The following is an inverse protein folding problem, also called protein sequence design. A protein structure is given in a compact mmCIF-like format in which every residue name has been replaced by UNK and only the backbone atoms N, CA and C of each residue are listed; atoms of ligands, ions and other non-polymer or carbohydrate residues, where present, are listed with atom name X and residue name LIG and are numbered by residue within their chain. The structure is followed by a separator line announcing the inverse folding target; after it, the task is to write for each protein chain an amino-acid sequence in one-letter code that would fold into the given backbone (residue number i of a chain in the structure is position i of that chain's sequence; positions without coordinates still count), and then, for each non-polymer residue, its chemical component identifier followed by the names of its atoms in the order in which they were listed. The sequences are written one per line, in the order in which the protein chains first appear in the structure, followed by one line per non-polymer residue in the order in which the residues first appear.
data_IF_615207049606
#
_entry.id   IF_615207049606
#
_cell.length_a   1.000
_cell.length_b   1.000
_cell.length_c   1.000
_cell.angle_alpha   90.00
_cell.angle_beta   90.00
_cell.angle_gamma   90.00
#
_symmetry.space_group_name_H-M   'P 1'
#
loop_
_entity.id
_entity.type
_entity.pdbx_description
1 polymer ?
#
# COMPACT_ATOMS: atom_id res chain seq x y z
N UNK A 1 -71.74 38.29 8.16
CA UNK A 1 -70.84 37.29 7.48
C UNK A 1 -69.71 37.47 7.97
N UNK A 2 -68.91 36.45 8.52
CA UNK A 2 -67.67 36.15 8.49
C UNK A 2 -67.13 37.25 9.36
N UNK A 3 -66.40 37.39 10.97
CA UNK A 3 -65.88 35.97 11.25
C UNK A 3 -64.00 35.65 11.43
N UNK A 4 -63.09 36.00 12.40
CA UNK A 4 -62.26 35.15 12.93
C UNK A 4 -61.07 35.30 12.44
N UNK A 5 -60.19 35.67 12.96
CA UNK A 5 -59.15 34.98 13.66
C UNK A 5 -57.77 35.93 14.24
N UNK A 6 -57.70 36.05 15.33
CA UNK A 6 -56.29 36.61 15.97
C UNK A 6 -55.90 35.26 16.77
N UNK A 7 -54.60 34.78 15.83
CA UNK A 7 -53.93 33.82 16.41
C UNK A 7 -52.51 34.34 16.79
N UNK A 8 -52.61 34.14 18.58
CA UNK A 8 -51.48 34.20 18.92
C UNK A 8 -50.35 33.33 18.75
N UNK A 9 -49.06 33.82 18.60
CA UNK A 9 -47.82 33.33 18.19
C UNK A 9 -46.46 33.52 19.23
N UNK A 10 -47.11 33.33 20.28
CA UNK A 10 -45.80 33.81 21.33
C UNK A 10 -45.01 32.53 21.46
N UNK A 11 -44.31 32.38 20.58
CA UNK A 11 -42.85 31.56 20.74
C UNK A 11 -41.98 31.41 21.66
N UNK A 12 -42.25 30.84 22.32
CA UNK A 12 -41.53 30.52 23.95
C UNK A 12 -39.89 30.64 23.28
N UNK A 13 -39.24 31.64 23.06
CA UNK A 13 -37.71 31.10 23.23
C UNK A 13 -37.47 31.11 24.77
N UNK A 14 -37.09 29.45 24.80
CA UNK A 14 -36.52 28.87 25.99
C UNK A 14 -35.24 28.90 25.27
N UNK A 15 -34.35 30.03 25.79
CA UNK A 15 -32.89 30.30 25.44
C UNK A 15 -32.77 29.18 26.72
N UNK A 16 -32.26 27.71 26.18
CA UNK A 16 -31.27 27.05 26.97
C UNK A 16 -29.97 27.74 26.96
N UNK A 17 -30.11 28.70 28.44
CA UNK A 17 -28.95 28.58 28.84
C UNK A 17 -27.66 27.48 29.27
N UNK A 18 -27.43 27.35 28.65
CA UNK A 18 -26.05 26.14 28.40
C UNK A 18 -24.97 26.72 28.86
N UNK A 19 -25.23 26.56 30.67
CA UNK A 19 -24.23 26.52 31.39
C UNK A 19 -22.91 27.01 30.96
N UNK A 20 -22.19 27.94 30.62
CA UNK A 20 -20.70 28.41 30.48
C UNK A 20 -20.31 28.20 31.22
N UNK A 21 -19.97 26.76 31.52
CA UNK A 21 -18.68 26.48 32.67
C UNK A 21 -17.43 26.78 31.77
N UNK A 22 -16.86 27.50 32.69
CA UNK A 22 -15.55 28.03 31.67
C UNK A 22 -14.66 26.37 31.57
N UNK A 23 -15.00 25.89 30.23
CA UNK A 23 -13.69 24.89 29.84
C UNK A 23 -12.70 24.79 30.45
N UNK A 24 -12.43 23.66 31.21
CA UNK A 24 -11.05 23.33 31.63
C UNK A 24 -10.05 23.48 30.18
N UNK A 25 -8.87 24.17 30.64
CA UNK A 25 -7.87 24.64 29.75
C UNK A 25 -7.64 22.97 28.45
N UNK A 26 -6.86 23.04 27.69
CA UNK A 26 -6.07 22.26 26.84
C UNK A 26 -5.43 21.68 27.27
N UNK A 27 -5.10 20.45 27.66
CA UNK A 27 -3.74 20.23 28.30
C UNK A 27 -2.52 19.59 27.26
N UNK A 28 -1.57 20.19 26.77
CA UNK A 28 -0.93 19.17 25.84
C UNK A 28 0.37 18.46 26.81
N UNK A 29 0.18 17.42 26.57
CA UNK A 29 0.88 16.58 27.31
C UNK A 29 2.72 15.64 25.93
N UNK A 30 3.51 16.52 26.27
CA UNK A 30 5.00 16.32 25.40
C UNK A 30 5.66 14.91 25.97
N UNK A 31 4.95 13.45 25.37
CA UNK A 31 6.52 12.81 26.05
C UNK A 31 7.89 12.83 24.81
N UNK A 32 8.29 12.01 25.93
CA UNK A 32 10.16 12.00 25.64
C UNK A 32 10.32 11.48 23.74
N UNK A 33 9.30 10.66 23.42
CA UNK A 33 9.27 9.94 21.94
C UNK A 33 8.24 10.30 21.73
N UNK A 34 7.36 10.32 20.22
CA UNK A 34 6.61 10.77 19.54
C UNK A 34 7.02 10.06 17.62
N UNK A 35 5.94 9.01 17.50
CA UNK A 35 5.91 8.89 16.19
C UNK A 35 5.25 9.61 15.10
N UNK A 36 5.69 10.51 13.81
CA UNK A 36 5.04 11.35 13.41
C UNK A 36 4.87 10.56 11.76
N UNK A 37 3.31 10.54 11.32
CA UNK A 37 3.10 9.81 10.43
C UNK A 37 3.41 10.89 8.49
N UNK A 38 3.25 12.12 8.83
CA UNK A 38 3.30 12.98 7.63
C UNK A 38 4.41 13.82 8.38
N UNK A 39 4.93 14.17 6.93
CA UNK A 39 6.31 14.97 6.71
C UNK A 39 5.98 16.22 7.87
N UNK A 40 4.90 16.73 7.94
CA UNK A 40 4.95 18.32 8.69
C UNK A 40 4.62 17.40 10.05
N UNK A 41 5.15 17.83 10.96
CA UNK A 41 4.99 17.42 12.18
C UNK A 41 3.82 18.42 12.99
N UNK A 42 2.53 17.84 13.70
CA UNK A 42 1.85 18.63 14.13
C UNK A 42 1.83 18.31 15.42
N UNK A 43 1.32 19.09 16.45
CA UNK A 43 0.96 19.23 18.31
C UNK A 43 0.11 17.76 18.26
N UNK A 44 -0.55 17.29 17.55
CA UNK A 44 -1.49 16.27 17.73
C UNK A 44 -1.00 15.02 17.92
N UNK A 45 0.36 14.99 16.42
CA UNK A 45 1.38 13.71 16.32
C UNK A 45 2.21 13.31 17.06
N UNK A 46 2.68 14.30 18.17
CA UNK A 46 3.64 14.67 19.07
C UNK A 46 3.46 14.52 20.46
N UNK A 47 2.07 14.66 20.72
CA UNK A 47 1.85 15.39 21.93
C UNK A 47 0.31 14.34 22.42
N UNK A 48 0.01 14.24 23.63
CA UNK A 48 -1.59 13.70 23.61
C UNK A 48 -2.28 15.14 24.28
N UNK A 49 -3.46 15.29 24.12
CA UNK A 49 -4.24 16.56 23.90
C UNK A 49 -5.53 15.70 25.25
N UNK A 50 -5.83 16.75 26.22
CA UNK A 50 -6.88 16.22 27.07
C UNK A 50 -6.95 17.97 27.65
N UNK A 51 -8.55 17.45 28.23
CA UNK A 51 -9.01 19.18 28.65
C UNK A 51 -9.35 19.78 27.37
N UNK A 52 -10.29 21.00 27.72
CA UNK A 52 -11.31 21.86 26.67
C UNK A 52 -12.25 21.27 26.14
N UNK A 53 -12.80 22.11 25.35
CA UNK A 53 -13.64 21.77 24.42
C UNK A 53 -13.05 20.95 23.06
N UNK A 54 -13.41 19.78 22.94
CA UNK A 54 -13.33 19.05 21.27
C UNK A 54 -13.09 20.07 20.04
N UNK A 55 -13.25 21.66 20.00
CA UNK A 55 -12.81 21.83 18.74
C UNK A 55 -11.60 22.84 19.12
N UNK A 56 -11.71 23.18 20.49
CA UNK A 56 -10.12 23.51 20.88
C UNK A 56 -8.99 22.75 20.81
N UNK A 57 -9.74 21.56 21.14
CA UNK A 57 -8.68 20.28 21.21
C UNK A 57 -8.16 19.57 19.45
N UNK A 58 -9.03 20.08 18.42
CA UNK A 58 -8.65 19.58 16.94
C UNK A 58 -8.03 21.03 16.56
N UNK A 59 -8.50 21.84 17.23
CA UNK A 59 -7.36 23.23 16.72
C UNK A 59 -6.00 23.28 16.81
N UNK A 60 -5.88 23.09 18.38
CA UNK A 60 -4.59 22.54 19.06
C UNK A 60 -4.03 21.36 18.10
N UNK A 61 -5.05 20.53 18.02
CA UNK A 61 -4.30 19.40 17.69
C UNK A 61 -3.83 19.48 15.90
N UNK A 62 -4.22 20.07 15.12
CA UNK A 62 -3.95 20.84 13.59
C UNK A 62 -2.53 21.55 13.59
N UNK A 63 -1.88 22.23 14.60
CA UNK A 63 -0.56 23.12 14.35
C UNK A 63 0.30 22.45 14.14
N UNK A 64 0.66 23.19 13.15
CA UNK A 64 2.77 22.40 13.01
C UNK A 64 3.41 23.06 13.48
N UNK A 65 4.16 22.01 14.31
CA UNK A 65 5.19 22.29 15.34
C UNK A 65 6.83 22.57 14.55
N UNK A 66 6.66 21.88 13.63
CA UNK A 66 8.44 21.07 12.70
C UNK A 66 8.03 20.43 11.75
N UNK A 67 8.88 20.69 10.59
CA UNK A 67 8.96 19.64 9.23
C UNK A 67 10.41 18.80 8.90
N UNK A 68 9.33 17.93 8.96
CA UNK A 68 11.10 16.53 8.14
C UNK A 68 11.15 16.98 6.66
N UNK A 69 13.20 17.27 7.39
CA UNK A 69 13.91 17.56 6.28
C UNK A 69 13.61 16.09 5.27
N UNK A 70 13.81 16.37 3.85
CA UNK A 70 13.96 14.81 3.13
C UNK A 70 14.64 13.71 3.51
N UNK A 71 15.97 13.95 3.97
CA UNK A 71 17.00 12.87 4.16
C UNK A 71 16.85 12.74 6.32
N UNK A 72 16.13 13.44 6.67
CA UNK A 72 15.86 13.37 8.40
C UNK A 72 15.26 12.63 8.80
N UNK A 73 15.44 11.58 9.20
CA UNK A 73 15.08 10.63 10.14
C UNK A 73 14.01 10.45 11.35
N UNK A 74 14.38 11.64 12.15
CA UNK A 74 14.39 12.19 13.22
C UNK A 74 14.71 13.58 13.33
N UNK A 75 13.59 14.30 13.99
CA UNK A 75 13.40 15.57 14.11
C UNK A 75 13.06 15.93 15.85
N UNK A 76 13.75 16.68 16.49
CA UNK A 76 13.60 16.93 17.83
C UNK A 76 12.52 18.23 17.78
N UNK A 77 11.88 18.27 18.90
CA UNK A 77 10.70 19.26 19.25
C UNK A 77 10.55 19.71 20.75
N UNK A 78 10.98 20.66 20.96
CA UNK A 78 10.89 21.52 22.45
C UNK A 78 9.43 21.83 22.88
N UNK A 79 9.52 21.77 24.21
CA UNK A 79 8.77 22.55 25.15
C UNK A 79 8.18 23.32 24.33
N UNK A 80 9.04 24.38 24.63
CA UNK A 80 9.12 25.94 24.00
C UNK A 80 8.79 26.31 22.73
N UNK A 81 9.13 25.00 21.77
CA UNK A 81 8.95 25.27 20.68
C UNK A 81 7.65 24.93 20.41
N UNK A 82 6.72 24.30 21.22
CA UNK A 82 4.72 23.94 21.10
C UNK A 82 4.50 24.71 21.59
N UNK A 83 5.00 25.61 22.51
CA UNK A 83 4.38 26.95 23.80
C UNK A 83 4.36 27.97 22.70
N UNK A 84 5.53 27.75 21.85
CA UNK A 84 5.85 29.50 21.01
C UNK A 84 4.59 29.11 19.51
N UNK A 85 4.47 27.82 19.38
CA UNK A 85 3.77 27.60 18.08
C UNK A 85 1.96 27.93 18.55
N UNK A 86 1.66 27.67 19.80
CA UNK A 86 0.17 27.69 20.81
C UNK A 86 0.45 29.33 20.58
N UNK A 87 1.13 29.89 21.23
CA UNK A 87 1.01 31.45 20.98
C UNK A 87 0.70 32.05 19.54
N UNK A 88 1.68 31.25 18.76
CA UNK A 88 1.16 32.52 17.35
C UNK A 88 0.76 32.00 16.99
N UNK A 89 -0.66 30.62 17.19
CA UNK A 89 -1.68 30.47 16.93
C UNK A 89 -3.08 31.35 17.62
N UNK A 90 -2.51 32.06 18.79
CA UNK A 90 -3.39 32.82 19.31
C UNK A 90 -3.96 32.36 20.54
N UNK A 91 -3.69 31.47 20.88
CA UNK A 91 -4.02 30.44 22.11
C UNK A 91 -2.95 31.25 23.69
N UNK A 92 -3.67 31.83 24.57
CA UNK A 92 -2.95 32.07 25.93
C UNK A 92 -2.44 31.11 26.35
N UNK A 93 -1.64 31.23 27.47
CA UNK A 93 -1.27 29.95 28.24
C UNK A 93 -2.24 29.89 29.44
N UNK A 94 -3.46 30.55 29.44
CA UNK A 94 -5.07 30.47 30.48
C UNK A 94 -5.57 29.45 29.45
N UNK A 95 -5.68 29.40 28.31
CA UNK A 95 -6.49 28.26 27.09
C UNK A 95 -5.86 27.14 27.30
N UNK A 96 -4.09 26.77 26.90
CA UNK A 96 -3.78 25.89 26.80
C UNK A 96 -2.34 25.72 27.65
N UNK A 97 -2.18 24.60 28.34
CA UNK A 97 -0.96 24.28 29.16
C UNK A 97 -0.65 23.08 28.60
N UNK A 98 0.93 23.40 28.49
CA UNK A 98 1.79 22.42 27.61
C UNK A 98 2.62 21.98 29.22
N UNK A 99 2.96 20.65 29.10
CA UNK A 99 3.39 19.87 30.56
C UNK A 99 4.26 18.59 29.44
N UNK A 100 5.25 17.84 30.54
CA UNK A 100 5.76 16.35 30.00
C UNK A 100 6.94 16.93 29.64
N UNK A 101 7.48 16.51 29.00
CA UNK A 101 8.85 16.57 29.21
C UNK A 101 9.41 17.24 28.27
N UNK A 102 10.94 18.35 28.30
CA UNK A 102 11.14 19.51 28.03
C UNK A 102 11.69 19.31 26.21
N UNK A 103 11.86 18.12 25.75
CA UNK A 103 12.52 17.42 24.61
C UNK A 103 11.78 16.39 24.17
N UNK A 104 11.08 16.20 23.00
CA UNK A 104 10.66 15.06 22.35
C UNK A 104 11.55 14.51 21.06
N UNK A 105 11.75 13.49 20.90
CA UNK A 105 12.44 12.79 19.81
C UNK A 105 11.47 12.20 18.62
N UNK A 106 10.85 13.26 17.87
CA UNK A 106 10.00 12.45 16.78
C UNK A 106 10.75 11.78 15.58
N UNK A 107 10.17 10.46 15.60
CA UNK A 107 10.63 9.75 14.32
C UNK A 107 9.52 9.79 12.85
N UNK A 108 9.94 9.83 11.86
CA UNK A 108 8.70 9.70 11.24
C UNK A 108 8.75 8.22 10.35
N UNK A 109 7.23 7.57 10.96
CA UNK A 109 7.34 6.26 10.05
C UNK A 109 7.01 6.70 8.62
N UNK A 110 7.73 6.06 7.59
CA UNK A 110 8.27 5.92 6.30
C UNK A 110 7.99 4.99 5.80
N UNK A 111 6.93 4.54 4.64
CA UNK A 111 6.74 3.83 3.45
C UNK A 111 7.58 4.01 2.22
N UNK A 112 8.17 2.49 1.78
CA UNK A 112 8.14 2.65 0.40
C UNK A 112 7.03 2.68 -0.78
N UNK A 113 7.16 3.55 -1.46
CA UNK A 113 6.16 3.58 -2.69
C UNK A 113 6.68 2.54 -3.52
N UNK A 114 5.68 1.47 -3.71
CA UNK A 114 5.55 0.24 -4.53
C UNK A 114 6.08 0.11 -6.08
N UNK A 115 6.40 -1.07 -6.78
CA UNK A 115 6.68 -0.68 -8.19
C UNK A 115 5.35 -1.21 -8.38
N UNK A 116 4.17 -1.90 -7.50
CA UNK A 116 2.81 -2.24 -7.69
C UNK A 116 1.99 -0.59 -8.35
N UNK A 117 2.08 0.17 -7.19
CA UNK A 117 1.19 1.27 -7.62
C UNK A 117 1.70 2.25 -8.29
N UNK A 118 2.78 2.42 -8.89
CA UNK A 118 3.53 2.73 -10.21
C UNK A 118 3.10 2.04 -11.23
N UNK A 119 2.63 0.88 -11.46
CA UNK A 119 2.21 0.05 -12.42
C UNK A 119 0.95 0.17 -12.40
N UNK A 120 0.21 0.46 -11.51
CA UNK A 120 -1.40 0.22 -11.69
C UNK A 120 -1.52 1.77 -11.66
N UNK A 121 -0.62 3.14 -11.68
CA UNK A 121 -1.07 4.07 -12.14
C UNK A 121 -0.80 4.06 -13.66
N UNK A 122 0.34 3.73 -14.02
CA UNK A 122 0.46 3.68 -15.37
C UNK A 122 -0.63 3.35 -16.32
N UNK A 123 -1.07 1.63 -16.16
CA UNK A 123 -1.84 0.34 -16.34
C UNK A 123 -3.17 1.42 -16.42
N UNK A 124 -3.79 2.53 -15.14
CA UNK A 124 -5.04 3.18 -15.58
C UNK A 124 -5.04 4.16 -16.44
N UNK A 125 -3.67 5.03 -16.89
CA UNK A 125 -3.41 5.96 -17.67
C UNK A 125 -3.29 5.64 -19.15
N UNK A 126 -2.74 4.77 -19.41
CA UNK A 126 -2.76 3.62 -20.26
C UNK A 126 -4.26 3.48 -21.14
N UNK A 127 -4.41 2.63 -20.29
CA UNK A 127 -5.86 2.22 -20.58
C UNK A 127 -7.33 3.60 -20.72
N UNK A 128 -7.29 5.01 -20.24
CA UNK A 128 -8.11 6.02 -20.58
C UNK A 128 -7.29 6.19 -22.08
N UNK A 129 -6.18 6.33 -22.32
CA UNK A 129 -6.07 7.05 -23.55
C UNK A 129 -5.77 5.97 -24.88
N UNK A 130 -6.26 4.21 -24.54
CA UNK A 130 -6.23 3.23 -25.61
C UNK A 130 -7.97 3.22 -26.22
N UNK A 131 -7.64 3.42 -27.84
CA UNK A 131 -8.95 2.98 -28.54
C UNK A 131 -10.41 2.12 -28.43
N UNK A 132 -9.61 1.01 -26.96
CA UNK A 132 -10.51 0.08 -27.06
C UNK A 132 -10.18 -0.30 -25.65
N UNK A 133 -10.45 0.57 -24.54
CA UNK A 133 -9.83 -0.33 -23.13
C UNK A 133 -10.57 -1.49 -22.70
N UNK A 134 -11.81 -2.09 -23.10
CA UNK A 134 -12.32 -3.38 -22.74
C UNK A 134 -11.65 -4.49 -23.34
N UNK A 135 -10.97 -4.34 -24.59
CA UNK A 135 -10.37 -5.57 -25.29
C UNK A 135 -9.21 -5.46 -25.20
N UNK A 136 -8.16 -5.23 -24.10
CA UNK A 136 -6.58 -5.08 -23.76
C UNK A 136 -6.49 -5.94 -22.53
N UNK A 137 -5.19 -6.27 -22.86
CA UNK A 137 -4.75 -6.71 -21.43
C UNK A 137 -3.13 -6.09 -21.21
N UNK A 138 -2.68 -5.34 -20.14
CA UNK A 138 -1.83 -4.64 -20.43
C UNK A 138 -1.01 -5.69 -19.12
N UNK A 139 0.35 -5.77 -19.33
CA UNK A 139 1.75 -6.35 -18.55
C UNK A 139 2.78 -5.34 -18.14
N UNK A 140 3.61 -5.75 -17.16
CA UNK A 140 5.02 -5.02 -17.32
C UNK A 140 5.80 -5.90 -18.25
N UNK A 141 6.60 -5.06 -19.34
CA UNK A 141 7.47 -6.22 -20.03
C UNK A 141 8.61 -5.96 -19.19
N UNK A 142 9.06 -4.70 -18.46
CA UNK A 142 10.80 -4.71 -17.81
C UNK A 142 9.99 -4.17 -16.31
N UNK A 143 10.88 -5.10 -15.37
CA UNK A 143 10.84 -5.17 -14.08
C UNK A 143 11.67 -3.67 -13.34
N UNK A 144 10.58 -2.69 -12.89
CA UNK A 144 11.08 -1.60 -12.24
C UNK A 144 12.96 -2.11 -11.22
N UNK A 145 13.84 -1.37 -11.63
CA UNK A 145 14.89 -2.06 -10.81
C UNK A 145 15.60 -0.14 -10.17
N UNK A 146 14.69 0.72 -10.50
CA UNK A 146 15.23 1.88 -9.78
C UNK A 146 14.64 1.89 -8.28
N UNK A 147 15.95 2.51 -7.82
CA UNK A 147 15.11 2.43 -5.91
C UNK A 147 13.95 3.62 -5.85
N UNK A 148 12.78 3.19 -5.59
CA UNK A 148 11.96 4.06 -5.14
C UNK A 148 11.76 5.27 -3.95
N UNK A 149 11.33 6.21 -4.02
CA UNK A 149 11.33 7.12 -3.06
C UNK A 149 10.69 6.44 -1.77
N UNK A 150 11.01 6.42 -0.69
CA UNK A 150 10.40 6.42 1.05
C UNK A 150 9.83 7.78 1.09
N UNK A 151 8.80 7.77 1.71
CA UNK A 151 7.84 8.48 1.85
C UNK A 151 7.23 8.77 3.27
N UNK A 152 6.59 9.52 3.90
CA UNK A 152 6.37 9.56 5.33
C UNK A 152 4.93 8.61 4.90
N UNK A 153 4.20 7.95 5.58
CA UNK A 153 3.60 6.50 5.64
C UNK A 153 2.01 7.39 5.34
N UNK A 154 2.05 8.66 5.70
CA UNK A 154 0.40 9.61 5.43
C UNK A 154 0.48 10.29 4.27
N UNK A 155 1.49 11.11 4.15
CA UNK A 155 1.67 12.04 2.95
C UNK A 155 1.24 11.54 1.46
N UNK A 156 0.14 11.98 1.01
CA UNK A 156 -0.05 12.18 0.11
C UNK A 156 1.20 12.08 -1.44
N UNK A 157 0.85 11.02 -2.06
CA UNK A 157 2.09 10.53 -2.74
C UNK A 157 0.89 10.46 -4.42
N UNK A 158 1.45 11.38 -4.96
CA UNK A 158 0.79 11.68 -6.53
C UNK A 158 1.67 11.48 -7.70
N UNK A 159 1.16 9.93 -8.50
CA UNK A 159 1.81 9.51 -9.54
C UNK A 159 1.31 9.88 -10.87
N UNK A 160 1.74 10.56 -11.75
CA UNK A 160 1.41 10.95 -12.98
C UNK A 160 2.18 10.51 -13.80
N UNK A 161 1.65 10.07 -14.50
CA UNK A 161 2.08 9.26 -15.94
C UNK A 161 1.45 9.56 -17.39
N UNK A 162 2.41 9.86 -17.93
CA UNK A 162 1.81 9.95 -19.47
C UNK A 162 2.77 8.57 -20.85
N UNK A 163 1.76 8.85 -21.62
CA UNK A 163 2.37 8.19 -22.55
C UNK A 163 3.80 9.03 -23.52
N UNK A 164 4.78 8.11 -23.95
CA UNK A 164 5.63 8.93 -24.28
C UNK A 164 5.46 9.06 -25.74
N UNK A 165 4.62 8.30 -26.56
CA UNK A 165 3.71 8.03 -27.92
C UNK A 165 2.13 8.13 -28.32
N UNK A 166 1.79 8.12 -29.21
CA UNK A 166 0.37 7.25 -29.59
C UNK A 166 0.72 6.07 -29.19
N UNK A 167 -0.46 6.06 -28.20
CA UNK A 167 -0.72 4.22 -27.59
C UNK A 167 -1.50 3.79 -28.82
N UNK A 168 -0.39 2.21 -29.31
CA UNK A 168 -0.80 1.05 -30.42
C UNK A 168 -2.14 0.55 -29.76
N UNK A 169 -2.72 0.07 -30.63
CA UNK A 169 -3.98 -1.05 -30.51
C UNK A 169 -2.97 -2.26 -29.58
N UNK A 170 -2.10 -2.89 -30.09
CA UNK A 170 -1.07 -3.69 -29.39
C UNK A 170 0.02 -3.70 -29.21
N UNK A 171 0.88 -3.75 -28.93
CA UNK A 171 2.63 -3.88 -28.62
C UNK A 171 3.28 -3.33 -27.43
N UNK A 172 4.04 -3.07 -27.11
CA UNK A 172 4.88 -2.27 -26.41
C UNK A 172 4.97 -0.76 -26.35
N UNK A 173 4.37 -0.35 -24.85
CA UNK A 173 4.57 1.03 -24.74
C UNK A 173 5.21 2.04 -23.59
N UNK A 174 5.69 2.98 -24.04
CA UNK A 174 6.43 3.58 -22.86
C UNK A 174 5.79 4.39 -22.40
N UNK A 175 5.52 4.67 -21.51
CA UNK A 175 5.60 6.03 -20.23
C UNK A 175 6.07 6.46 -19.25
N UNK A 176 5.76 7.72 -19.32
CA UNK A 176 6.85 8.38 -18.32
C UNK A 176 6.06 8.73 -17.04
N UNK A 177 6.20 7.98 -15.83
CA UNK A 177 5.99 7.89 -14.73
C UNK A 177 6.71 9.09 -13.56
N UNK A 178 6.00 10.14 -13.19
CA UNK A 178 6.42 10.94 -12.37
C UNK A 178 5.74 10.81 -11.03
N UNK A 179 6.67 10.59 -9.77
CA UNK A 179 6.65 10.55 -8.37
C UNK A 179 6.16 12.13 -8.15
N UNK A 180 5.54 12.09 -7.07
CA UNK A 180 5.71 13.62 -5.99
C UNK A 180 4.89 12.91 -5.23
N UNK A 181 5.40 13.93 -4.27
CA UNK A 181 5.27 13.94 -2.47
C UNK A 181 5.07 15.79 -2.37
N UNK A 182 3.81 15.60 -1.77
CA UNK A 182 3.65 16.89 -1.28
C UNK A 182 3.75 17.87 -2.16
N UNK A 183 3.53 17.74 -3.70
CA UNK A 183 3.27 18.80 -4.81
C UNK A 183 4.62 18.74 -5.88
N UNK A 184 5.86 18.49 -4.32
CA UNK A 184 7.21 18.42 -5.04
C UNK A 184 7.97 16.79 -5.84
N UNK A 185 7.89 16.92 -7.20
CA UNK A 185 8.42 15.53 -7.82
C UNK A 185 9.93 15.31 -7.25
N UNK A 186 9.68 14.26 -6.81
CA UNK A 186 10.93 13.43 -6.31
C UNK A 186 11.46 12.37 -6.90
N UNK A 187 10.97 11.70 -7.92
CA UNK A 187 11.73 11.06 -9.12
C UNK A 187 10.60 11.05 -9.96
N UNK A 188 11.28 10.23 -11.19
CA UNK A 188 11.01 10.64 -12.58
C UNK A 188 11.37 8.81 -13.38
N UNK A 189 10.64 7.94 -13.89
CA UNK A 189 11.19 6.79 -14.44
C UNK A 189 10.43 6.50 -16.07
N UNK A 190 11.25 6.24 -16.82
CA UNK A 190 10.67 5.20 -17.71
C UNK A 190 9.63 3.96 -17.51
N UNK A 191 8.83 3.48 -17.19
CA UNK A 191 7.65 2.20 -17.50
C UNK A 191 7.17 1.90 -18.71
N UNK A 192 8.08 0.06 -19.14
CA UNK A 192 7.16 -0.73 -20.60
C UNK A 192 6.43 -1.33 -19.82
N UNK A 193 5.13 -0.98 -20.57
CA UNK A 193 4.08 -1.80 -20.58
C UNK A 193 4.03 -2.53 -22.10
N UNK A 194 3.27 -3.93 -22.11
CA UNK A 194 3.35 -4.91 -23.05
C UNK A 194 1.21 -4.52 -23.08
N UNK A 195 1.34 -4.37 -24.31
CA UNK A 195 -0.48 -4.43 -24.78
C UNK A 195 -0.66 -5.73 -25.51
N UNK A 196 -1.48 -6.26 -25.16
CA UNK A 196 -1.88 -7.55 -25.91
C UNK A 196 -3.69 -7.70 -25.59
N UNK A 197 -4.08 -8.01 -27.40
CA UNK A 197 -5.68 -7.81 -26.84
C UNK A 197 -6.27 -9.00 -26.46
N UNK A 198 -7.53 -8.82 -25.58
CA UNK A 198 -7.83 -9.52 -24.61
C UNK A 198 -8.15 -10.58 -25.53
N UNK A 199 -7.62 -11.56 -25.57
CA UNK A 199 -8.48 -12.81 -26.85
C UNK A 199 -9.88 -12.83 -25.95
N UNK A 200 -10.85 -12.67 -27.51
CA UNK A 200 -12.52 -13.09 -27.13
C UNK A 200 -12.71 -13.88 -26.17
N UNK A 201 -13.09 -13.61 -25.15
CA UNK A 201 -13.83 -14.32 -24.34
C UNK A 201 -15.62 -14.47 -24.97
N UNK A 202 -15.32 -14.97 -26.19
CA UNK A 202 -16.42 -15.56 -27.21
C UNK A 202 -16.61 -17.16 -27.00
N UNK A 203 -17.13 -17.47 -26.00
CA UNK A 203 -17.53 -18.95 -25.79
C UNK A 203 -18.77 -19.00 -27.13
N UNK A 204 -17.81 -19.44 -28.19
CA UNK A 204 -18.81 -20.19 -29.21
C UNK A 204 -18.55 -21.58 -28.57
N UNK A 205 -19.80 -21.91 -27.59
CA UNK A 205 -20.11 -23.11 -27.59
C UNK A 205 -19.46 -24.42 -29.09
N UNK A 206 -18.86 -24.88 -28.75
CA UNK A 206 -18.64 -26.16 -30.05
C UNK A 206 -19.98 -26.81 -30.00
N UNK A 207 -20.77 -26.65 -31.27
CA UNK A 207 -21.82 -27.18 -31.26
C UNK A 207 -21.43 -29.22 -31.02
N UNK A 208 -22.47 -29.56 -30.17
CA UNK A 208 -21.91 -30.94 -29.72
C UNK A 208 -22.79 -32.04 -30.67
N UNK A 209 -21.64 -32.49 -31.16
CA UNK A 209 -22.52 -33.21 -32.40
C UNK A 209 -21.13 -34.02 -33.44
N UNK A 210 -21.12 -35.46 -31.73
CA UNK A 210 -19.85 -36.52 -32.27
C UNK A 210 -20.50 -37.55 -31.05
N UNK A 211 -21.41 -38.33 -31.32
CA UNK A 211 -21.41 -39.29 -30.46
C UNK A 211 -20.16 -40.27 -31.34
N UNK A 212 -19.32 -40.86 -30.15
CA UNK A 212 -18.95 -42.06 -31.04
C UNK A 212 -18.82 -42.59 -29.26
N UNK A 213 -19.41 -44.24 -29.39
CA UNK A 213 -19.34 -45.05 -28.40
C UNK A 213 -18.72 -45.54 -27.31
N UNK A 214 -18.94 -45.09 -26.16
CA UNK A 214 -18.59 -45.90 -25.31
C UNK A 214 -17.85 -47.61 -25.36
N UNK A 215 -16.95 -48.07 -25.16
CA UNK A 215 -16.11 -49.24 -24.64
C UNK A 215 -14.88 -49.00 -23.82
N UNK A 216 -14.61 -49.68 -22.46
CA UNK A 216 -13.51 -50.05 -21.92
C UNK A 216 -13.43 -49.52 -20.63
N UNK A 217 -13.79 -49.79 -19.31
CA UNK A 217 -12.92 -49.62 -18.03
C UNK A 217 -11.64 -50.38 -17.78
N UNK A 218 -10.87 -49.68 -17.34
CA UNK A 218 -9.37 -49.78 -17.17
C UNK A 218 -8.69 -48.95 -16.46
N UNK A 219 -8.95 -49.11 -14.91
CA UNK A 219 -7.70 -48.27 -13.88
C UNK A 219 -6.23 -48.78 -14.25
N UNK A 220 -5.85 -48.09 -15.20
CA UNK A 220 -4.22 -47.99 -15.09
C UNK A 220 -3.73 -46.90 -14.28
N UNK A 221 -3.27 -47.32 -13.03
CA UNK A 221 -2.31 -46.13 -12.25
C UNK A 221 -1.42 -45.77 -12.96
N UNK A 222 -1.02 -44.41 -13.24
CA UNK A 222 0.46 -43.88 -13.40
C UNK A 222 1.38 -44.41 -13.05
N UNK A 223 1.88 -45.73 -12.89
CA UNK A 223 3.33 -46.13 -12.39
C UNK A 223 4.60 -45.41 -13.38
N UNK A 224 4.27 -44.32 -13.53
CA UNK A 224 5.73 -43.98 -14.49
C UNK A 224 6.35 -43.18 -13.10
N UNK A 225 7.09 -43.46 -12.73
CA UNK A 225 7.64 -42.67 -11.50
C UNK A 225 8.77 -42.17 -12.98
N UNK A 226 8.92 -41.16 -13.57
CA UNK A 226 9.59 -40.52 -14.50
C UNK A 226 10.45 -38.98 -13.01
N UNK A 227 12.14 -39.26 -13.40
CA UNK A 227 12.44 -37.96 -13.10
C UNK A 227 11.77 -36.45 -12.99
N UNK A 228 11.57 -35.86 -12.60
CA UNK A 228 10.40 -34.82 -12.52
C UNK A 228 11.14 -33.75 -12.63
N UNK A 229 12.53 -33.73 -11.85
CA UNK A 229 13.60 -32.84 -11.59
C UNK A 229 14.64 -33.28 -12.14
N UNK A 230 15.94 -32.88 -12.37
CA UNK A 230 17.28 -33.17 -12.86
C UNK A 230 18.53 -32.66 -12.39
N UNK A 231 19.32 -33.17 -11.52
CA UNK A 231 20.84 -32.23 -10.96
C UNK A 231 21.25 -31.10 -11.56
N UNK A 232 21.31 -30.22 -11.52
CA UNK A 232 21.75 -28.78 -12.28
C UNK A 232 20.33 -28.11 -12.73
N UNK A 233 19.22 -28.80 -12.24
CA UNK A 233 18.23 -28.31 -13.45
C UNK A 233 17.94 -27.21 -12.77
N UNK A 234 17.27 -25.65 -13.29
CA UNK A 234 16.46 -24.82 -12.54
C UNK A 234 15.33 -25.10 -12.23
N UNK A 235 14.95 -24.94 -11.00
CA UNK A 235 13.25 -25.11 -10.58
C UNK A 235 12.74 -23.97 -10.02
N UNK A 236 11.65 -24.05 -9.86
CA UNK A 236 10.47 -22.85 -9.64
C UNK A 236 10.14 -23.26 -8.02
N UNK A 237 10.95 -22.75 -6.83
CA UNK A 237 10.48 -23.26 -5.37
C UNK A 237 9.26 -22.22 -5.10
N UNK A 238 8.16 -22.62 -4.36
CA UNK A 238 7.21 -22.14 -3.91
C UNK A 238 7.38 -22.34 -2.57
N UNK A 239 6.81 -21.33 -1.88
CA UNK A 239 6.91 -21.79 -0.38
C UNK A 239 5.41 -21.08 0.15
N UNK A 240 4.95 -21.76 0.99
CA UNK A 240 3.32 -21.29 1.48
C UNK A 240 3.40 -21.10 3.22
N UNK A 241 2.72 -19.97 3.41
CA UNK A 241 2.93 -19.51 4.98
C UNK A 241 1.29 -19.16 4.86
N UNK A 242 0.70 -19.95 5.48
CA UNK A 242 -1.17 -19.38 5.32
C UNK A 242 -1.58 -19.18 4.11
N UNK A 243 -2.03 -17.82 3.92
CA UNK A 243 -2.59 -17.42 2.74
C UNK A 243 -1.87 -16.71 1.82
N UNK A 244 -0.24 -16.42 2.35
CA UNK A 244 1.15 -16.05 1.51
C UNK A 244 1.47 -17.17 0.76
N UNK A 245 2.13 -16.90 -0.49
CA UNK A 245 2.74 -18.02 -1.53
C UNK A 245 3.66 -16.86 -1.62
N UNK A 246 4.72 -17.78 -1.63
CA UNK A 246 6.09 -17.19 -2.55
C UNK A 246 6.66 -17.49 -3.29
N UNK A 247 7.01 -16.65 -4.35
CA UNK A 247 8.17 -18.09 -5.53
C UNK A 247 9.43 -17.54 -5.54
N UNK A 248 10.23 -18.46 -5.61
CA UNK A 248 11.93 -18.18 -5.71
C UNK A 248 12.34 -19.33 -6.70
N UNK A 249 13.12 -18.53 -7.55
CA UNK A 249 14.51 -19.88 -8.51
C UNK A 249 15.24 -20.14 -7.92
N UNK A 250 15.53 -21.64 -8.17
CA UNK A 250 16.40 -22.26 -7.30
C UNK A 250 17.41 -23.25 -8.59
N UNK A 251 18.15 -23.81 -8.12
CA UNK A 251 19.04 -24.75 -8.63
C UNK A 251 19.04 -27.01 -8.02
N UNK A 252 18.16 -27.73 -8.69
CA UNK A 252 18.20 -28.25 -8.05
C UNK A 252 20.02 -29.09 -7.52
N UNK A 253 20.27 -30.04 -6.29
CA UNK A 253 21.43 -30.15 -6.31
C UNK A 253 21.14 -31.75 -6.72
N UNK A 254 19.97 -32.34 -6.78
CA UNK A 254 19.63 -34.07 -7.22
C UNK A 254 18.34 -34.56 -8.06
N UNK A 255 18.58 -35.19 -8.39
CA UNK A 255 17.40 -35.83 -8.89
C UNK A 255 16.31 -35.80 -8.06
N UNK A 256 14.93 -35.68 -8.49
CA UNK A 256 13.99 -35.94 -7.39
C UNK A 256 12.51 -36.39 -8.88
N UNK A 257 11.82 -37.25 -8.17
CA UNK A 257 10.51 -37.84 -8.64
C UNK A 257 9.11 -36.76 -7.71
N UNK A 258 7.92 -37.17 -8.32
CA UNK A 258 6.94 -36.29 -7.76
C UNK A 258 6.83 -37.13 -5.98
N UNK A 259 6.58 -36.22 -5.16
CA UNK A 259 6.54 -36.62 -3.63
C UNK A 259 7.53 -37.03 -3.02
N UNK A 260 9.08 -36.97 -3.83
CA UNK A 260 10.35 -36.76 -3.29
C UNK A 260 11.07 -35.54 -2.37
N UNK A 261 11.53 -35.90 -1.42
CA UNK A 261 12.53 -34.18 -0.94
C UNK A 261 13.92 -34.09 -1.85
N UNK A 262 13.77 -33.47 -2.22
CA UNK A 262 15.27 -33.14 -3.16
C UNK A 262 15.97 -31.42 -2.35
N UNK A 263 17.21 -31.36 -2.35
CA UNK A 263 17.89 -30.00 -2.10
C UNK A 263 18.18 -29.45 -2.85
N UNK A 264 17.98 -28.05 -3.04
CA UNK A 264 17.78 -26.97 -3.71
C UNK A 264 18.44 -25.88 -3.27
N UNK A 265 19.35 -25.28 -4.30
CA UNK A 265 20.47 -24.08 -3.97
C UNK A 265 19.86 -22.57 -4.17
N UNK A 266 19.03 -21.96 -3.91
CA UNK A 266 18.35 -20.75 -4.35
C UNK A 266 19.74 -20.16 -5.12
N UNK A 267 19.33 -19.65 -6.27
CA UNK A 267 19.89 -18.87 -7.21
C UNK A 267 20.99 -17.80 -6.51
N UNK A 268 20.52 -16.83 -5.67
CA UNK A 268 20.41 -15.82 -5.00
C UNK A 268 21.30 -15.46 -4.18
N UNK A 269 20.74 -16.46 -2.78
CA UNK A 269 21.51 -16.49 -1.77
C UNK A 269 22.63 -17.78 -1.43
N UNK A 270 22.36 -18.34 -2.47
CA UNK A 270 23.58 -19.50 -2.55
C UNK A 270 23.09 -20.50 -1.14
N UNK A 271 22.12 -20.63 -0.03
CA UNK A 271 21.60 -21.27 0.58
C UNK A 271 21.08 -22.60 -0.15
N UNK A 272 21.52 -23.93 0.60
CA UNK A 272 20.66 -24.77 0.38
C UNK A 272 19.30 -25.16 1.56
N UNK A 273 18.26 -25.76 0.62
CA UNK A 273 17.00 -26.28 1.00
C UNK A 273 16.48 -27.27 0.86
N UNK A 274 15.86 -28.20 1.89
CA UNK A 274 15.17 -29.29 1.06
C UNK A 274 13.50 -29.23 1.02
N UNK A 275 13.35 -28.81 -0.27
CA UNK A 275 11.75 -29.10 -1.38
C UNK A 275 11.30 -30.52 -1.61
N UNK A 276 10.35 -30.22 -1.61
CA UNK A 276 9.25 -31.34 -1.74
C UNK A 276 9.03 -31.03 -3.34
N UNK A 277 9.46 -32.02 -4.21
CA UNK A 277 9.02 -32.01 -5.83
C UNK A 277 7.78 -32.41 -6.36
N UNK A 278 7.09 -31.55 -6.25
CA UNK A 278 5.44 -31.31 -6.88
C UNK A 278 4.86 -31.23 -8.19
N UNK A 279 5.60 -31.13 -9.17
CA UNK A 279 5.84 -31.47 -10.42
C UNK A 279 7.11 -30.61 -11.54
N UNK A 280 6.90 -30.95 -12.89
CA UNK A 280 8.36 -30.98 -13.10
C UNK A 280 8.94 -29.48 -13.36
N UNK A 281 9.97 -29.85 -12.70
CA UNK A 281 11.06 -28.15 -12.14
C UNK A 281 9.89 -27.22 -11.67
N UNK A 282 9.08 -27.95 -10.89
CA UNK A 282 8.44 -27.14 -9.94
C UNK A 282 8.59 -27.98 -8.29
N UNK A 283 8.89 -27.38 -7.30
CA UNK A 283 8.95 -27.91 -5.98
C UNK A 283 8.04 -26.91 -4.62
N UNK A 284 8.03 -27.71 -3.55
CA UNK A 284 7.16 -26.97 -2.45
C UNK A 284 8.31 -27.01 -1.38
N UNK A 285 8.62 -25.90 -0.76
CA UNK A 285 9.36 -25.72 0.30
C UNK A 285 8.39 -25.73 1.94
N UNK A 286 8.28 -26.76 2.54
CA UNK A 286 7.68 -26.88 3.78
C UNK A 286 8.46 -26.25 4.96
N UNK A 287 8.09 -24.58 5.26
CA UNK A 287 8.51 -24.27 6.38
C UNK A 287 8.46 -25.18 7.82
N UNK A 288 9.79 -26.01 7.90
CA UNK A 288 9.95 -26.29 8.69
C UNK A 288 10.27 -25.53 9.82
N UNK A 289 9.83 -25.25 10.98
CA UNK A 289 10.14 -24.73 11.89
C UNK A 289 11.19 -25.36 12.62
N UNK A 290 12.57 -25.34 12.76
CA UNK A 290 13.36 -25.54 13.59
C UNK A 290 14.22 -24.16 14.39
N UNK A 291 14.75 -23.40 15.20
CA UNK A 291 15.16 -22.69 15.48
C UNK A 291 16.24 -21.99 15.29
#
# INVERSE_FOLDING_TARGET
MRATRTLALAAALLVARADARAADPVVVELPARATARTSVVTVGGVAALSGGDAAARQRVAALDVAEFKPRAETVTVTRRQVEYRLLLAGFDRTEVVVVGEERAVVTVGRRAVTADEVVAAARRELLLHHPAPGTVTVALRTPIVVKLPEVAADDPVTITVQPHARVPVAGPVQMNAAISVGGERVLSLAVWLEVTPAARADGSVEPAGGVVPARGPGPEAPGGGGVLVRPRQRVTMQVRSGALTVTAVGEAQQEGRLGQTVLVQNVDSKKTVTARVTGPGVVDIELGGGP
#
